data_IF_731349347968
#
_entry.id   IF_731349347968
#
_cell.length_a   1.000
_cell.length_b   1.000
_cell.length_c   1.000
_cell.angle_alpha   90.00
_cell.angle_beta   90.00
_cell.angle_gamma   90.00
#
_symmetry.space_group_name_H-M   'P 1'
#
loop_
_entity.id
_entity.type
_entity.pdbx_description
1 polymer ?
#
# COMPACT_ATOMS: atom_id res chain seq x y z
N UNK A 1 14.71 1.69 -3.72
CA UNK A 1 13.78 0.91 -4.71
C UNK A 1 12.51 1.68 -4.89
N UNK A 2 11.75 1.90 -5.62
CA UNK A 2 10.60 2.12 -6.13
C UNK A 2 9.43 0.90 -5.87
N UNK A 3 8.36 0.86 -5.07
CA UNK A 3 7.65 -0.08 -5.17
C UNK A 3 6.19 0.20 -5.50
N UNK A 4 5.63 -0.33 -6.41
CA UNK A 4 4.03 0.06 -6.82
C UNK A 4 3.24 -1.27 -7.44
N UNK A 5 2.19 -1.02 -7.43
CA UNK A 5 1.11 -2.13 -7.25
C UNK A 5 0.66 -2.23 -8.79
N UNK A 6 0.20 -3.01 -9.71
CA UNK A 6 -0.02 -4.00 -10.68
C UNK A 6 -0.57 -2.95 -12.20
N UNK A 7 -0.64 -1.88 -11.28
CA UNK A 7 -1.53 -0.59 -12.69
C UNK A 7 0.26 -0.58 -13.07
N UNK A 8 1.08 -0.15 -12.26
CA UNK A 8 2.38 0.29 -13.06
C UNK A 8 3.55 -0.46 -13.79
N UNK A 9 2.99 -1.62 -14.19
CA UNK A 9 3.82 -2.53 -14.63
C UNK A 9 3.96 -1.56 -16.09
N UNK A 10 4.83 -0.47 -16.04
CA UNK A 10 5.24 0.12 -17.52
C UNK A 10 6.47 -0.18 -17.65
N UNK A 11 6.72 -0.47 -18.98
CA UNK A 11 8.26 -0.18 -19.46
C UNK A 11 8.71 0.93 -19.71
N UNK A 12 8.26 1.69 -19.94
CA UNK A 12 8.57 3.44 -20.80
C UNK A 12 8.57 3.84 -19.36
N UNK A 13 8.47 3.17 -18.34
CA UNK A 13 8.67 4.38 -17.15
C UNK A 13 9.68 3.48 -15.97
N UNK A 14 9.74 1.94 -15.97
CA UNK A 14 10.38 1.40 -15.27
C UNK A 14 11.37 0.99 -15.90
N UNK A 15 11.81 1.23 -17.23
CA UNK A 15 13.27 0.58 -18.06
C UNK A 15 14.25 2.23 -17.94
N UNK A 16 13.85 3.37 -18.10
CA UNK A 16 14.34 4.57 -17.76
C UNK A 16 14.62 5.05 -16.81
N UNK A 17 13.93 4.19 -15.47
CA UNK A 17 14.01 4.90 -14.24
C UNK A 17 15.13 3.90 -13.45
N UNK A 18 15.08 2.26 -14.24
CA UNK A 18 16.48 1.72 -13.65
C UNK A 18 17.93 2.30 -14.77
N UNK A 19 17.86 2.61 -15.70
CA UNK A 19 19.04 3.14 -16.46
C UNK A 19 19.19 4.09 -16.38
N UNK A 20 18.53 5.24 -15.73
CA UNK A 20 19.30 6.58 -15.74
C UNK A 20 19.38 6.98 -14.26
N UNK A 21 19.57 6.30 -13.69
CA UNK A 21 19.87 6.62 -11.93
C UNK A 21 20.70 5.56 -11.54
N UNK A 22 21.70 5.38 -10.65
CA UNK A 22 22.73 4.51 -10.04
C UNK A 22 21.52 4.26 -8.72
N UNK A 23 21.49 2.98 -8.35
CA UNK A 23 20.79 2.04 -6.96
C UNK A 23 19.07 2.18 -7.22
N UNK A 24 19.00 2.45 -8.60
CA UNK A 24 17.25 2.76 -8.96
C UNK A 24 16.50 1.46 -9.48
N UNK A 25 16.33 1.01 -8.26
CA UNK A 25 15.51 -0.64 -8.39
C UNK A 25 14.16 -0.58 -8.40
N UNK A 26 13.35 -1.13 -9.15
CA UNK A 26 11.71 -1.27 -9.37
C UNK A 26 11.15 -2.57 -8.32
N UNK A 27 10.16 -2.23 -7.62
CA UNK A 27 9.20 -3.74 -7.77
C UNK A 27 8.06 -3.66 -7.72
N UNK A 28 7.25 -4.55 -8.80
CA UNK A 28 5.95 -4.26 -8.75
C UNK A 28 4.95 -5.84 -8.83
N UNK A 29 4.10 -5.57 -8.54
CA UNK A 29 3.00 -6.69 -8.44
C UNK A 29 2.61 -6.55 -9.88
N UNK A 30 2.40 -7.85 -9.83
CA UNK A 30 2.56 -8.54 -11.59
C UNK A 30 0.69 -8.63 -12.11
N UNK A 31 -0.22 -8.47 -12.75
CA UNK A 31 -1.38 -8.66 -13.40
C UNK A 31 -1.34 -10.28 -13.44
N UNK A 32 -2.36 -11.31 -13.48
CA UNK A 32 -2.78 -12.20 -13.52
C UNK A 32 -2.32 -12.82 -15.69
N UNK A 33 -2.56 -11.32 -16.34
CA UNK A 33 -2.22 -11.88 -18.09
C UNK A 33 -0.55 -11.10 -18.02
N UNK A 34 -0.05 -11.17 -17.28
CA UNK A 34 1.12 -10.45 -17.67
C UNK A 34 1.67 -11.75 -18.11
N UNK A 35 2.94 -11.34 -19.53
CA UNK A 35 3.64 -12.53 -20.17
C UNK A 35 4.77 -12.52 -19.97
N UNK A 36 5.84 -13.15 -20.41
CA UNK A 36 7.14 -13.31 -20.46
C UNK A 36 7.92 -14.05 -20.56
N UNK A 37 8.87 -13.97 -21.11
CA UNK A 37 9.93 -15.28 -21.10
C UNK A 37 10.57 -15.83 -20.11
N UNK A 38 10.59 -16.61 -20.01
CA UNK A 38 12.17 -17.61 -18.71
C UNK A 38 12.98 -17.54 -19.36
N UNK A 39 14.10 -17.09 -18.99
CA UNK A 39 15.13 -16.79 -19.51
C UNK A 39 16.66 -18.10 -18.46
N UNK A 40 16.03 -18.12 -17.43
CA UNK A 40 16.61 -19.00 -16.28
C UNK A 40 15.89 -18.80 -14.76
N UNK A 41 15.70 -20.05 -14.34
CA UNK A 41 15.24 -20.75 -12.85
C UNK A 41 16.20 -20.29 -12.13
N UNK A 42 16.21 -19.50 -11.30
CA UNK A 42 17.15 -19.02 -9.95
C UNK A 42 16.66 -19.89 -8.92
N UNK A 43 15.74 -20.12 -8.16
CA UNK A 43 15.24 -21.16 -7.11
C UNK A 43 13.62 -21.16 -7.76
N UNK A 44 13.60 -22.25 -6.94
CA UNK A 44 11.82 -22.68 -6.47
C UNK A 44 11.08 -21.12 -6.52
N UNK A 45 10.06 -21.07 -7.26
CA UNK A 45 8.98 -20.11 -7.50
C UNK A 45 9.86 -18.49 -7.86
N UNK A 46 11.56 -18.88 -8.57
CA UNK A 46 12.22 -17.60 -8.82
C UNK A 46 12.37 -17.78 -10.02
N UNK A 47 12.30 -16.57 -10.77
CA UNK A 47 12.66 -17.19 -12.11
C UNK A 47 13.83 -15.70 -12.89
N UNK A 48 14.23 -15.33 -13.32
CA UNK A 48 15.34 -14.50 -14.06
C UNK A 48 14.03 -14.48 -15.92
N UNK A 49 13.41 -13.48 -16.45
CA UNK A 49 12.49 -13.78 -17.09
C UNK A 49 13.69 -12.18 -17.91
N UNK A 50 12.44 -12.11 -19.03
CA UNK A 50 12.36 -11.44 -20.00
C UNK A 50 11.13 -10.55 -20.75
N UNK A 51 11.12 -9.55 -20.55
CA UNK A 51 9.60 -8.53 -21.22
C UNK A 51 9.50 -8.22 -21.92
N UNK A 52 8.78 -7.74 -23.41
CA UNK A 52 8.82 -7.25 -24.40
C UNK A 52 8.37 -5.88 -24.05
N UNK A 53 9.04 -4.75 -24.75
CA UNK A 53 8.54 -3.68 -24.95
C UNK A 53 7.39 -3.53 -25.30
N UNK A 54 6.27 -2.34 -25.75
CA UNK A 54 5.41 -2.15 -26.28
C UNK A 54 6.18 -1.58 -27.51
N UNK A 55 5.39 -1.76 -28.98
CA UNK A 55 5.95 -0.72 -29.90
C UNK A 55 5.48 0.50 -29.49
N UNK A 56 4.22 0.90 -28.86
CA UNK A 56 3.41 2.51 -28.28
C UNK A 56 4.50 2.57 -27.77
N UNK A 57 5.05 2.60 -26.51
CA UNK A 57 6.10 2.75 -25.90
C UNK A 57 7.75 3.52 -26.74
N UNK A 58 8.30 2.40 -27.54
CA UNK A 58 9.15 2.62 -28.01
C UNK A 58 8.69 4.12 -29.05
N UNK A 59 7.87 3.95 -29.98
CA UNK A 59 7.62 5.40 -30.07
C UNK A 59 7.37 6.52 -30.19
N UNK A 60 7.19 6.28 -28.22
CA UNK A 60 7.65 7.54 -27.65
C UNK A 60 8.81 7.70 -26.95
N UNK A 61 9.30 6.69 -26.67
CA UNK A 61 11.02 7.09 -26.47
C UNK A 61 11.71 5.60 -27.48
N UNK A 62 12.43 6.29 -28.29
CA UNK A 62 13.21 5.18 -28.89
C UNK A 62 14.56 4.91 -28.55
N UNK A 63 14.47 5.59 -27.42
CA UNK A 63 15.73 5.06 -26.38
C UNK A 63 15.53 3.44 -25.92
N UNK A 64 14.71 3.06 -25.69
CA UNK A 64 13.75 2.16 -25.11
C UNK A 64 14.50 0.80 -26.02
N UNK A 65 14.84 -0.14 -25.30
CA UNK A 65 15.41 -1.61 -25.61
C UNK A 65 13.90 -1.96 -26.16
N UNK A 66 14.42 -3.10 -27.11
CA UNK A 66 13.15 -4.18 -27.72
C UNK A 66 12.50 -4.80 -26.06
N UNK A 67 13.39 -5.85 -25.93
CA UNK A 67 13.14 -6.34 -23.92
C UNK A 67 14.07 -5.92 -22.94
N UNK A 68 13.70 -6.11 -22.03
CA UNK A 68 14.35 -5.79 -20.69
C UNK A 68 14.00 -7.14 -19.60
N UNK A 69 14.97 -7.55 -18.75
CA UNK A 69 15.01 -8.31 -18.13
C UNK A 69 14.78 -8.26 -16.68
N UNK A 70 14.26 -8.89 -15.83
CA UNK A 70 13.50 -8.97 -14.55
C UNK A 70 13.63 -10.04 -14.14
N UNK A 71 13.86 -9.82 -12.60
CA UNK A 71 13.72 -10.98 -11.75
C UNK A 71 11.73 -10.97 -11.42
N UNK A 72 11.49 -12.55 -11.85
CA UNK A 72 9.78 -12.49 -11.39
C UNK A 72 10.05 -13.44 -9.94
N UNK A 73 9.27 -13.07 -8.75
CA UNK A 73 8.99 -14.11 -7.45
C UNK A 73 7.72 -14.54 -7.47
N UNK A 74 7.97 -15.57 -7.27
CA UNK A 74 6.47 -15.81 -6.79
C UNK A 74 6.20 -16.10 -5.41
N UNK A 75 5.07 -16.10 -4.59
CA UNK A 75 4.92 -16.01 -3.37
C UNK A 75 3.17 -16.40 -2.69
N UNK A 76 3.44 -17.02 -1.65
CA UNK A 76 2.48 -17.01 -0.86
C UNK A 76 2.49 -16.62 0.42
N UNK A 77 1.24 -15.48 1.01
CA UNK A 77 1.31 -15.46 2.11
C UNK A 77 -0.05 -16.22 3.07
N UNK A 78 -0.29 -17.04 4.01
CA UNK A 78 -1.49 -17.29 4.46
C UNK A 78 -2.35 -16.21 4.34
N UNK A 79 -4.03 -16.71 3.98
CA UNK A 79 -4.93 -15.87 3.70
C UNK A 79 -4.71 -15.11 2.38
N UNK A 80 -3.96 -15.09 1.74
CA UNK A 80 -3.66 -14.06 0.57
C UNK A 80 -3.42 -15.52 -0.58
N UNK A 81 -4.41 -15.02 -1.78
CA UNK A 81 -3.88 -15.36 -3.25
C UNK A 81 -2.39 -15.50 -3.82
N UNK A 82 -2.09 -16.35 -4.33
CA UNK A 82 -0.92 -16.46 -4.67
C UNK A 82 -0.13 -15.37 -5.23
N UNK A 83 0.85 -14.46 -5.41
CA UNK A 83 1.34 -13.49 -5.40
C UNK A 83 1.96 -13.49 -6.80
N UNK A 84 2.56 -12.44 -7.29
CA UNK A 84 4.05 -12.21 -8.15
C UNK A 84 4.56 -10.92 -8.27
N UNK A 85 6.03 -11.43 -8.08
CA UNK A 85 6.26 -9.59 -7.98
C UNK A 85 7.63 -9.98 -8.84
N UNK A 86 7.50 -8.73 -9.27
CA UNK A 86 8.63 -8.54 -10.73
C UNK A 86 9.64 -7.05 -10.55
N UNK A 87 10.77 -7.50 -10.06
CA UNK A 87 11.73 -6.81 -9.23
C UNK A 87 12.79 -6.60 -10.64
N UNK A 88 13.76 -5.09 -10.50
CA UNK A 88 14.53 -5.09 -11.45
C UNK A 88 16.33 -5.41 -10.85
N UNK A 89 16.05 -6.00 -9.39
CA UNK A 89 16.71 -6.81 -8.60
C UNK A 89 16.99 -7.85 -9.39
N UNK A 90 17.86 -8.46 -9.94
CA UNK A 90 17.85 -9.74 -10.87
C UNK A 90 18.96 -10.71 -10.00
N UNK A 91 20.21 -10.22 -9.04
CA UNK A 91 20.75 -11.33 -7.96
C UNK A 91 20.16 -11.96 -7.30
N UNK A 92 19.62 -12.88 -7.00
CA UNK A 92 18.69 -13.57 -6.24
C UNK A 92 19.53 -14.11 -4.52
N UNK A 93 21.58 -13.87 -4.72
CA UNK A 93 21.39 -14.09 -3.57
C UNK A 93 21.77 -13.12 -2.75
N UNK A 94 22.20 -11.91 -3.70
CA UNK A 94 22.32 -10.41 -2.93
C UNK A 94 20.96 -10.34 -2.49
N UNK A 95 19.96 -10.00 -2.87
CA UNK A 95 18.77 -9.87 -2.57
C UNK A 95 17.91 -10.79 -2.79
N UNK A 96 17.62 -11.75 -1.28
CA UNK A 96 16.76 -12.44 -0.82
C UNK A 96 15.36 -11.84 -1.24
N UNK A 97 14.49 -13.40 -1.76
CA UNK A 97 13.07 -12.71 -2.03
C UNK A 97 11.93 -12.68 -0.93
N UNK A 98 12.74 -13.15 0.31
CA UNK A 98 11.67 -13.09 1.12
C UNK A 98 12.25 -11.75 2.11
N UNK A 99 12.96 -11.17 1.96
CA UNK A 99 12.89 -9.97 2.16
C UNK A 99 12.37 -9.01 1.21
N UNK A 100 12.56 -8.51 -0.12
CA UNK A 100 11.82 -8.55 -0.87
C UNK A 100 10.30 -8.35 -0.70
N UNK A 101 9.66 -9.98 -0.19
CA UNK A 101 8.32 -9.91 -0.32
C UNK A 101 7.94 -9.02 1.18
N UNK A 102 8.48 -9.19 2.06
CA UNK A 102 8.89 -8.21 3.54
C UNK A 102 8.66 -6.63 2.59
N UNK A 103 9.50 -6.12 1.97
CA UNK A 103 9.48 -5.16 1.92
C UNK A 103 7.81 -4.77 0.95
N UNK A 104 8.11 -5.68 0.30
CA UNK A 104 6.33 -5.13 -1.03
C UNK A 104 5.23 -5.43 0.11
N UNK A 105 5.45 -5.97 1.32
CA UNK A 105 4.16 -6.18 2.40
C UNK A 105 4.16 -4.85 3.05
N UNK A 106 5.18 -4.55 3.57
CA UNK A 106 4.76 -2.93 4.62
C UNK A 106 4.26 -1.59 3.66
N UNK A 107 4.98 -1.68 2.61
CA UNK A 107 4.86 -1.02 1.64
C UNK A 107 2.93 -0.98 1.25
N UNK A 108 2.41 -2.22 0.85
CA UNK A 108 1.01 -2.35 0.93
C UNK A 108 0.17 -2.16 1.56
N UNK A 109 0.80 -2.41 3.23
CA UNK A 109 -0.01 -1.81 4.18
C UNK A 109 -0.06 -0.26 4.12
N UNK A 110 0.95 0.05 3.68
CA UNK A 110 0.67 1.92 3.46
C UNK A 110 -0.56 2.20 2.59
N UNK A 111 -0.49 1.46 1.20
CA UNK A 111 -0.97 1.74 0.30
C UNK A 111 -2.15 1.03 0.51
N UNK A 112 -2.69 -0.05 1.64
CA UNK A 112 -4.09 0.26 2.00
C UNK A 112 -4.40 1.53 3.56
N UNK A 113 -3.19 2.04 3.47
CA UNK A 113 -3.64 3.31 3.85
C UNK A 113 -4.40 4.60 3.37
N UNK A 114 -4.38 4.32 1.80
CA UNK A 114 -4.47 5.26 0.71
C UNK A 114 -6.39 4.80 1.03
N UNK A 115 -7.00 3.73 1.21
CA UNK A 115 -8.30 2.89 1.02
C UNK A 115 -9.20 3.98 2.32
N UNK A 116 -8.24 3.96 3.64
CA UNK A 116 -8.61 5.39 4.91
C UNK A 116 -8.56 6.46 4.26
N UNK A 117 -8.00 6.79 3.37
CA UNK A 117 -8.18 8.14 2.75
C UNK A 117 -9.79 8.39 2.57
N UNK A 118 -9.87 7.30 1.33
CA UNK A 118 -11.16 7.20 0.76
C UNK A 118 -12.33 6.88 1.18
N UNK A 119 -12.12 5.94 2.05
CA UNK A 119 -13.28 5.49 2.86
C UNK A 119 -13.66 6.21 4.20
N UNK A 120 -12.54 6.74 5.47
CA UNK A 120 -12.47 7.63 7.07
C UNK A 120 -12.38 8.89 6.17
N UNK A 121 -11.13 9.27 5.84
CA UNK A 121 -11.21 11.11 5.23
C UNK A 121 -12.20 11.41 4.16
N UNK A 122 -12.40 11.20 3.24
CA UNK A 122 -13.51 11.42 2.47
C UNK A 122 -15.12 11.20 2.91
N UNK A 123 -15.06 9.87 3.88
CA UNK A 123 -16.16 9.38 3.93
C UNK A 123 -17.10 8.54 2.78
N UNK A 124 -16.16 8.26 1.91
CA UNK A 124 -16.95 7.79 0.98
C UNK A 124 -17.69 8.47 -0.11
N UNK A 125 -17.09 10.25 0.33
CA UNK A 125 -17.65 11.11 -0.60
C UNK A 125 -16.13 11.61 -1.69
N UNK A 126 -16.03 10.73 -2.57
CA UNK A 126 -15.20 10.95 -3.65
C UNK A 126 -15.22 12.15 -4.54
N UNK A 127 -16.18 12.81 -4.43
CA UNK A 127 -17.05 13.60 -5.44
C UNK A 127 -15.73 14.97 -5.00
N UNK A 128 -14.97 15.41 -5.66
CA UNK A 128 -14.61 16.64 -5.71
C UNK A 128 -15.49 17.52 -6.27
N UNK A 129 -15.51 18.57 -5.57
CA UNK A 129 -16.41 19.78 -5.51
C UNK A 129 -16.63 21.06 -6.70
N UNK A 130 -14.96 21.23 -7.23
CA UNK A 130 -14.99 22.13 -8.58
C UNK A 130 -14.82 21.15 -9.79
N UNK A 131 -15.96 22.11 -10.36
CA UNK A 131 -15.41 21.67 -12.07
C UNK A 131 -14.35 22.15 -12.85
N UNK A 132 -13.28 22.99 -12.34
CA UNK A 132 -12.08 23.37 -12.96
C UNK A 132 -11.49 22.89 -12.83
N UNK A 133 -10.20 22.50 -13.52
CA UNK A 133 -9.27 21.86 -13.49
C UNK A 133 -8.16 21.79 -12.31
N UNK A 134 -8.05 23.31 -12.59
CA UNK A 134 -6.87 24.29 -11.26
C UNK A 134 -7.85 23.91 -9.73
N UNK A 135 -9.22 23.65 -9.86
CA UNK A 135 -9.69 24.05 -8.58
C UNK A 135 -9.60 22.43 -8.04
N UNK A 136 -9.91 21.05 -9.00
CA UNK A 136 -9.79 20.08 -8.58
C UNK A 136 -8.15 19.55 -8.04
N UNK A 137 -7.00 20.26 -8.58
CA UNK A 137 -6.03 20.04 -8.66
C UNK A 137 -5.61 20.27 -7.22
N UNK A 138 -6.29 21.38 -6.61
CA UNK A 138 -6.21 22.69 -5.29
C UNK A 138 -6.94 21.50 -4.49
N UNK A 139 -7.96 20.73 -4.60
CA UNK A 139 -8.99 20.02 -3.60
C UNK A 139 -8.11 18.43 -3.55
N UNK A 140 -7.41 17.96 -4.70
CA UNK A 140 -6.36 16.95 -4.56
C UNK A 140 -5.49 17.65 -3.19
N UNK A 141 -4.50 18.79 -3.94
CA UNK A 141 -3.31 18.70 -2.60
C UNK A 141 -4.15 19.24 -1.20
N UNK A 142 -4.85 19.86 -1.28
CA UNK A 142 -5.66 19.61 0.21
C UNK A 142 -5.71 18.30 1.26
N UNK A 143 -6.22 16.89 0.06
CA UNK A 143 -6.47 16.12 0.52
C UNK A 143 -5.37 15.52 0.56
N UNK A 144 -4.09 15.85 0.37
CA UNK A 144 -2.65 15.11 0.16
C UNK A 144 -2.26 15.76 1.59
N UNK A 145 -2.06 17.39 1.46
CA UNK A 145 -2.21 18.00 3.11
C UNK A 145 -2.63 17.46 4.58
N UNK A 146 -3.87 17.21 4.04
CA UNK A 146 -4.31 16.80 5.38
C UNK A 146 -4.26 15.16 6.07
N UNK A 147 -4.13 14.25 5.10
CA UNK A 147 -3.81 12.92 4.85
C UNK A 147 -2.34 13.39 5.50
N UNK A 148 -1.30 13.72 4.77
CA UNK A 148 0.27 13.80 5.47
C UNK A 148 0.15 14.50 7.34
N UNK A 149 -0.66 15.53 7.41
CA UNK A 149 -0.76 16.12 8.29
C UNK A 149 -1.50 15.12 10.04
N UNK A 150 -2.39 14.53 9.10
CA UNK A 150 -2.46 13.07 10.18
C UNK A 150 -1.43 12.09 10.19
N UNK A 151 -0.59 11.71 9.35
CA UNK A 151 0.13 10.61 9.48
C UNK A 151 1.44 11.28 10.41
N UNK A 152 1.47 12.64 10.01
CA UNK A 152 3.05 12.98 11.18
C UNK A 152 2.47 13.01 12.52
N UNK A 153 0.74 13.35 12.42
CA UNK A 153 0.51 13.49 13.77
C UNK A 153 0.64 11.74 14.57
N UNK A 154 -0.10 10.77 13.50
CA UNK A 154 0.43 9.45 14.38
C UNK A 154 1.85 8.62 14.90
N UNK A 155 2.86 9.57 13.55
CA UNK A 155 4.38 9.22 13.70
C UNK A 155 4.80 9.75 15.43
N UNK A 156 4.21 11.04 15.71
CA UNK A 156 4.70 11.97 17.00
C UNK A 156 3.92 10.68 18.24
N UNK A 157 2.61 10.46 18.22
CA UNK A 157 1.48 9.51 19.21
C UNK A 157 2.38 8.27 19.19
N UNK A 158 3.27 7.71 18.19
CA UNK A 158 3.78 6.09 18.02
C UNK A 158 5.18 6.28 18.64
N UNK A 159 6.28 7.70 18.76
CA UNK A 159 7.08 7.69 19.92
C UNK A 159 7.11 8.39 21.12
N UNK A 160 6.24 8.91 20.91
CA UNK A 160 5.69 8.77 22.93
C UNK A 160 5.11 7.93 23.35
N UNK A 161 4.54 6.42 22.75
CA UNK A 161 3.52 5.60 23.23
C UNK A 161 5.35 4.47 23.16
N UNK A 162 6.32 4.62 22.01
CA UNK A 162 7.15 3.43 22.03
C UNK A 162 6.76 2.56 21.10
N UNK A 163 5.86 2.59 20.36
CA UNK A 163 5.41 1.52 19.45
C UNK A 163 6.00 2.17 17.73
N UNK A 164 5.85 1.27 17.14
CA UNK A 164 5.66 1.46 15.45
C UNK A 164 4.37 2.43 14.99
N UNK A 165 4.79 3.50 14.32
CA UNK A 165 3.44 4.00 13.74
C UNK A 165 2.15 3.69 13.17
N UNK A 166 2.33 2.32 12.52
CA UNK A 166 1.70 1.83 11.89
C UNK A 166 0.11 1.07 13.32
N UNK A 167 0.68 1.29 14.42
CA UNK A 167 0.11 0.57 15.11
C UNK A 167 -0.92 1.82 15.43
N UNK A 168 -0.71 2.99 15.46
CA UNK A 168 -1.70 3.98 15.12
C UNK A 168 -2.66 3.85 14.38
N UNK A 169 -4.08 4.03 15.44
CA UNK A 169 -5.06 4.02 14.11
C UNK A 169 -5.68 5.53 13.56
N UNK A 170 -5.37 5.64 12.21
CA UNK A 170 -5.72 6.73 11.29
C UNK A 170 -7.12 7.34 11.45
N UNK A 171 -8.19 6.66 11.77
CA UNK A 171 -9.79 6.99 11.62
C UNK A 171 -9.68 7.85 13.24
N UNK A 172 -8.64 7.42 14.52
CA UNK A 172 -8.63 8.23 15.41
C UNK A 172 -7.57 9.28 15.37
N UNK A 173 -6.52 9.09 14.66
CA UNK A 173 -5.74 9.92 14.49
C UNK A 173 -6.31 11.42 14.13
N UNK A 174 -7.17 10.73 13.02
CA UNK A 174 -8.31 12.18 12.25
C UNK A 174 -9.12 12.70 12.76
N UNK A 175 -10.37 11.84 14.04
CA UNK A 175 -10.85 12.35 14.75
C UNK A 175 -10.34 13.72 15.74
N UNK A 176 -9.41 12.99 16.48
CA UNK A 176 -8.36 13.68 17.53
C UNK A 176 -8.16 15.41 16.70
N UNK A 177 -7.36 15.30 15.52
CA UNK A 177 -7.24 16.65 14.71
C UNK A 177 -8.99 17.20 14.39
N UNK A 178 -9.46 16.50 14.34
CA UNK A 178 -11.19 17.13 13.57
C UNK A 178 -11.63 17.89 15.27
N UNK A 179 -11.21 17.30 16.17
CA UNK A 179 -11.88 17.75 17.45
C UNK A 179 -11.32 18.85 18.25
N UNK A 180 -9.56 18.46 17.75
CA UNK A 180 -8.72 20.19 18.15
C UNK A 180 -9.25 21.27 16.70
N UNK A 181 -9.73 20.82 15.58
CA UNK A 181 -10.18 22.18 15.42
C UNK A 181 -11.17 22.75 15.15
N UNK A 182 -12.54 21.85 16.09
CA UNK A 182 -13.16 22.59 16.40
C UNK A 182 -13.01 23.41 17.93
N UNK A 183 -12.29 22.79 18.65
CA UNK A 183 -12.19 23.49 19.46
C UNK A 183 -11.00 24.71 19.50
N UNK A 184 -10.34 24.82 18.45
CA UNK A 184 -9.27 25.85 17.82
C UNK A 184 -10.07 27.37 17.87
N UNK A 185 -11.77 26.88 17.57
CA UNK A 185 -12.71 28.31 16.43
C UNK A 185 -12.72 28.89 17.85
N UNK A 186 -12.67 28.09 19.33
CA UNK A 186 -12.93 29.14 20.30
C UNK A 186 -11.66 29.51 21.58
N UNK A 187 -10.56 28.72 21.49
CA UNK A 187 -9.18 28.60 21.61
C UNK A 187 -8.13 30.19 21.72
N UNK A 188 -7.80 30.16 23.15
CA UNK A 188 -6.57 31.45 22.67
C UNK A 188 -5.46 29.99 22.12
N UNK A 189 -4.53 31.32 21.30
CA UNK A 189 -3.17 30.21 20.26
C UNK A 189 -2.25 29.85 21.37
N UNK A 190 -1.84 30.11 23.01
CA UNK A 190 -1.32 29.78 23.65
C UNK A 190 -1.89 28.64 24.35
N UNK A 191 -2.63 28.12 24.34
CA UNK A 191 -3.41 26.90 24.85
C UNK A 191 -3.47 25.57 23.86
N UNK A 192 -3.02 25.78 22.91
CA UNK A 192 -3.14 24.76 21.81
C UNK A 192 -2.03 23.94 22.18
N UNK A 193 -0.61 24.37 22.55
CA UNK A 193 0.39 22.99 22.96
C UNK A 193 0.28 22.27 23.84
N UNK A 194 -0.70 22.73 25.09
CA UNK A 194 -0.97 22.06 26.06
C UNK A 194 -2.44 21.47 25.90
N UNK A 195 -3.14 21.36 25.20
CA UNK A 195 -4.43 20.72 24.45
C UNK A 195 -4.38 19.54 23.51
N UNK A 196 -3.12 20.26 23.04
CA UNK A 196 -2.66 18.67 22.01
C UNK A 196 -1.71 17.88 23.09
N UNK A 197 -1.30 18.41 23.80
CA UNK A 197 -0.89 16.92 24.58
C UNK A 197 -1.22 16.27 25.28
N UNK A 198 -2.52 17.04 26.05
CA UNK A 198 -3.48 16.03 26.66
C UNK A 198 -4.27 15.34 25.40
N UNK A 199 -4.71 15.63 24.28
CA UNK A 199 -5.21 14.71 23.65
C UNK A 199 -4.27 13.92 22.89
N UNK A 200 -3.27 13.94 23.03
CA UNK A 200 -1.81 12.68 23.17
C UNK A 200 -2.18 11.79 24.03
N UNK A 201 -2.01 12.09 25.21
CA UNK A 201 -2.19 11.27 26.54
C UNK A 201 -2.97 10.31 26.31
N UNK A 202 -4.82 10.87 25.94
CA UNK A 202 -6.15 9.70 25.20
C UNK A 202 -5.56 8.43 24.64
N UNK A 203 -4.13 8.74 23.32
CA UNK A 203 -4.29 8.05 22.56
C UNK A 203 -3.47 6.59 22.92
N UNK A 204 -3.27 6.19 24.53
CA UNK A 204 -3.32 5.03 24.60
C UNK A 204 -4.34 3.97 24.48
N UNK A 205 -5.91 4.22 24.36
CA UNK A 205 -7.15 3.64 24.26
C UNK A 205 -7.17 3.70 22.28
N UNK A 206 -6.13 4.10 21.76
CA UNK A 206 -6.26 4.10 20.30
C UNK A 206 -4.78 3.19 19.64
N UNK A 207 -4.21 2.85 20.65
CA UNK A 207 -2.87 1.68 19.65
C UNK A 207 -3.36 0.25 19.57
N UNK A 208 -3.59 0.27 18.05
CA UNK A 208 -3.73 -1.01 17.93
C UNK A 208 -3.45 -2.60 18.52
N UNK A 209 -3.81 -3.08 18.69
CA UNK A 209 -3.48 -4.62 19.48
C UNK A 209 -2.35 -5.02 18.09
N UNK A 210 -1.44 -5.77 18.57
CA UNK A 210 -0.52 -6.62 17.61
C UNK A 210 -0.98 -6.88 16.63
N UNK A 211 -0.11 -6.73 15.27
CA UNK A 211 -1.44 -7.33 14.15
C UNK A 211 -1.00 -9.14 14.48
N UNK A 212 -2.23 -9.27 13.98
CA UNK A 212 -2.39 -11.21 14.48
C UNK A 212 -2.22 -11.77 13.02
N UNK A 213 -1.17 -11.96 12.83
CA UNK A 213 -0.97 -12.59 11.21
C UNK A 213 -1.28 -14.16 11.38
N UNK A 214 -1.57 -14.82 12.09
CA UNK A 214 -2.48 -15.81 12.49
C UNK A 214 -3.81 -16.17 11.71
N UNK A 215 -4.30 -14.37 11.96
CA UNK A 215 -5.98 -14.76 11.66
C UNK A 215 -6.46 -14.24 10.16
N UNK A 216 -6.73 -15.27 9.41
CA UNK A 216 -7.00 -15.29 8.29
C UNK A 216 -8.35 -15.36 7.98
N UNK A 217 -9.28 -13.83 7.36
CA UNK A 217 -10.44 -13.89 7.15
C UNK A 217 -10.55 -13.80 5.67
N UNK A 218 -10.75 -15.19 5.09
CA UNK A 218 -11.17 -15.37 3.85
C UNK A 218 -12.13 -14.17 3.20
N UNK A 219 -12.11 -13.89 2.13
CA UNK A 219 -12.85 -12.63 1.71
C UNK A 219 -14.30 -13.71 0.87
N UNK A 220 -15.35 -13.65 1.64
CA UNK A 220 -16.32 -14.57 1.74
C UNK A 220 -17.68 -13.96 1.96
N UNK A 221 -18.26 -13.58 0.98
CA UNK A 221 -19.69 -13.41 1.19
C UNK A 221 -20.88 -14.29 1.42
N UNK A 222 -21.88 -13.53 2.24
CA UNK A 222 -23.04 -14.88 2.35
C UNK A 222 -23.85 -14.54 1.34
N UNK A 223 -24.47 -13.93 0.35
CA UNK A 223 -25.03 -13.66 -0.22
C UNK A 223 -24.33 -13.25 -1.59
N UNK A 224 -24.54 -14.03 -2.56
CA UNK A 224 -24.09 -14.41 -4.27
C UNK A 224 -23.81 -13.08 -5.05
N UNK A 225 -23.89 -11.51 -4.36
CA UNK A 225 -23.89 -10.25 -5.10
C UNK A 225 -22.55 -9.44 -5.23
N UNK A 226 -21.52 -10.59 -5.69
CA UNK A 226 -20.69 -10.07 -5.76
C UNK A 226 -19.27 -11.05 -6.04
N UNK A 227 -17.91 -11.23 -7.14
CA UNK A 227 -17.31 -11.93 -7.86
C UNK A 227 -16.70 -13.08 -6.36
N UNK A 228 -16.63 -12.58 -5.19
CA UNK A 228 -16.22 -13.43 -3.87
C UNK A 228 -16.73 -14.83 -3.81
N UNK A 229 -16.36 -15.63 -3.24
CA UNK A 229 -17.18 -16.75 -2.81
C UNK A 229 -17.68 -16.79 -1.68
N UNK A 230 -18.87 -17.96 -1.87
CA UNK A 230 -20.07 -17.38 -0.67
C UNK A 230 -19.65 -18.13 0.46
N UNK A 231 -19.46 -18.04 1.29
CA UNK A 231 -19.33 -18.64 2.94
C UNK A 231 -19.90 -19.79 3.25
N UNK A 232 -19.07 -21.16 3.23
CA UNK A 232 -19.67 -22.03 3.04
C UNK A 232 -20.22 -22.17 4.80
N UNK A 233 -20.95 -22.88 5.18
CA UNK A 233 -21.11 -23.41 6.31
C UNK A 233 -20.34 -24.07 6.73
N UNK A 234 -19.38 -23.95 7.89
CA UNK A 234 -18.88 -24.99 8.70
C UNK A 234 -19.51 -26.30 9.01
N UNK A 235 -18.80 -27.70 8.73
CA UNK A 235 -19.66 -28.87 9.34
C UNK A 235 -19.56 -28.59 10.68
N UNK A 236 -20.89 -29.23 10.94
CA UNK A 236 -21.12 -29.47 12.58
C UNK A 236 -20.07 -30.64 12.84
N UNK A 237 -19.64 -29.91 13.96
CA UNK A 237 -18.48 -30.84 14.74
C UNK A 237 -19.22 -31.99 14.97
N UNK A 238 -18.42 -33.38 14.75
CA UNK A 238 -19.09 -34.70 15.22
C UNK A 238 -19.33 -34.46 16.86
N UNK A 239 -20.35 -34.93 17.04
CA UNK A 239 -21.32 -35.19 18.20
C UNK A 239 -20.30 -36.19 18.98
N UNK A 240 -19.55 -35.93 20.03
CA UNK A 240 -18.76 -36.83 20.83
C UNK A 240 -19.66 -38.14 21.39
N UNK A 241 -19.25 -39.49 21.23
CA UNK A 241 -20.46 -40.68 21.58
C UNK A 241 -20.23 -40.89 22.96
#
# INVERSE_FOLDING_TARGET
>A
MCITDRNFLNAGILVPFARDGRNRHSLVRTKKNTVWKVLAQLKPGEELVELEVSWYARQKDDTLPMRYQARVIRYQRRGIRPQVLLTSLLDAKTYPADEIVALYHERWEMELGYDEVKTDMLQRQEAIRSQRPEGVAQEMWGVGLAYNLVRLEMERIAEEEGVPPNRISFVMALRLIRDEWIWLAGASPGAIPAHLRRLREEVKHFVLPPRRSERNYPRAVKLKMSPYPRKRPRPASPTPS
#
